data_IF_390710671328
#
_entry.id   IF_390710671328
#
_cell.length_a   1.000
_cell.length_b   1.000
_cell.length_c   1.000
_cell.angle_alpha   90.00
_cell.angle_beta   90.00
_cell.angle_gamma   90.00
#
_symmetry.space_group_name_H-M   'P 1'
#
loop_
_entity.id
_entity.type
_entity.pdbx_description
1 polymer ?
#
# COMPACT_ATOMS: atom_id res chain seq x y z
N UNK A 1 18.30 17.60 -0.61
CA UNK A 1 17.67 17.47 0.58
C UNK A 1 16.81 19.20 0.75
N UNK A 2 15.58 19.24 0.55
CA UNK A 2 15.02 20.77 0.53
C UNK A 2 15.11 21.76 1.46
N UNK A 3 15.35 23.26 1.25
CA UNK A 3 16.21 24.00 2.14
C UNK A 3 15.27 23.96 3.74
N UNK A 4 15.42 24.29 4.69
CA UNK A 4 14.77 24.47 5.85
C UNK A 4 13.99 23.15 6.40
N UNK A 5 14.43 22.04 6.04
CA UNK A 5 14.14 20.89 6.53
C UNK A 5 15.39 20.37 7.83
N UNK A 6 14.52 20.53 8.98
CA UNK A 6 15.10 19.71 10.88
C UNK A 6 14.99 18.52 10.58
N UNK A 7 14.20 17.70 10.42
CA UNK A 7 13.59 16.76 10.94
C UNK A 7 12.50 16.65 11.74
N UNK A 8 12.29 18.17 12.62
CA UNK A 8 11.59 18.13 13.81
C UNK A 8 10.16 18.18 13.08
N UNK A 9 9.97 18.28 11.89
CA UNK A 9 8.72 19.02 11.25
C UNK A 9 7.72 17.08 11.42
N UNK A 10 7.95 16.00 11.84
CA UNK A 10 7.41 14.68 12.33
C UNK A 10 6.63 14.57 13.37
N UNK A 11 5.69 14.08 12.98
CA UNK A 11 5.11 13.97 14.12
C UNK A 11 5.30 13.08 15.20
N UNK A 12 4.51 13.52 16.45
CA UNK A 12 4.94 12.97 17.72
C UNK A 12 5.12 11.05 17.64
N UNK A 13 4.24 10.68 16.78
CA UNK A 13 4.52 8.85 16.83
C UNK A 13 5.56 8.64 16.29
N UNK A 14 6.44 8.98 14.98
CA UNK A 14 7.32 8.83 14.16
C UNK A 14 8.95 9.04 15.23
N UNK A 15 8.78 10.48 15.90
CA UNK A 15 9.68 10.63 16.65
C UNK A 15 9.65 9.61 17.96
N UNK A 16 8.76 9.42 18.46
CA UNK A 16 8.55 8.16 19.21
C UNK A 16 9.48 6.88 19.19
N UNK A 17 9.26 6.31 17.81
CA UNK A 17 9.85 5.50 17.14
C UNK A 17 11.84 5.56 16.77
N UNK A 18 11.56 6.86 16.25
CA UNK A 18 13.15 6.72 16.24
C UNK A 18 13.87 7.22 17.43
N UNK A 19 13.54 7.06 18.94
CA UNK A 19 14.19 7.36 19.90
C UNK A 19 15.04 5.65 19.98
N UNK A 20 14.87 4.72 19.29
CA UNK A 20 15.72 3.65 19.40
C UNK A 20 16.93 3.79 18.90
N UNK A 21 16.73 4.97 18.07
CA UNK A 21 18.81 5.32 17.42
C UNK A 21 19.17 6.60 18.31
N UNK A 22 20.21 6.43 17.67
CA UNK A 22 21.43 7.24 18.52
C UNK A 22 20.78 8.92 17.88
N UNK A 23 20.69 9.93 18.94
CA UNK A 23 20.18 11.31 18.66
C UNK A 23 20.61 11.90 16.91
N UNK A 24 21.83 11.51 16.75
CA UNK A 24 22.45 12.47 15.68
C UNK A 24 21.81 11.47 14.54
N UNK A 25 21.89 9.69 14.51
CA UNK A 25 21.10 8.93 13.30
C UNK A 25 19.69 9.64 13.23
N UNK A 26 18.95 9.42 14.43
CA UNK A 26 17.44 9.93 14.66
C UNK A 26 17.11 11.28 13.28
N UNK A 27 18.58 12.38 13.94
CA UNK A 27 17.90 13.73 13.16
C UNK A 27 17.96 13.50 11.86
N UNK A 28 19.09 12.80 11.58
CA UNK A 28 19.81 12.56 10.23
C UNK A 28 18.18 11.30 9.48
N UNK A 29 17.77 10.68 9.99
CA UNK A 29 16.86 10.09 9.38
C UNK A 29 15.63 10.86 9.23
N UNK A 30 15.02 11.57 10.38
CA UNK A 30 13.73 12.21 10.37
C UNK A 30 14.22 13.11 9.02
N UNK A 31 14.93 14.31 9.28
CA UNK A 31 15.17 15.12 7.95
C UNK A 31 15.28 14.32 6.19
N UNK A 32 15.38 13.14 6.46
CA UNK A 32 15.18 12.25 5.12
C UNK A 32 13.58 11.90 4.68
N UNK A 33 13.03 11.70 5.66
CA UNK A 33 11.80 11.09 5.95
C UNK A 33 10.75 12.53 5.54
N UNK A 34 11.27 13.68 5.87
CA UNK A 34 10.62 14.44 6.18
C UNK A 34 11.11 15.26 4.65
N UNK A 35 12.11 14.77 3.34
CA UNK A 35 12.45 15.29 2.70
C UNK A 35 11.82 14.55 1.49
N UNK A 36 11.54 13.00 1.57
CA UNK A 36 10.68 12.57 0.76
C UNK A 36 9.39 12.73 0.88
N UNK A 37 8.66 12.84 1.93
CA UNK A 37 7.10 13.47 1.89
C UNK A 37 7.04 14.70 1.41
N UNK A 38 7.79 15.70 1.34
CA UNK A 38 7.49 16.82 0.65
C UNK A 38 8.44 17.08 -0.64
N UNK A 39 8.77 15.79 -1.26
CA UNK A 39 9.33 15.57 -3.32
C UNK A 39 8.40 14.72 -3.63
N UNK A 40 7.80 14.01 -3.02
CA UNK A 40 7.04 13.10 -3.06
C UNK A 40 6.11 13.17 -4.49
N UNK A 41 5.23 14.44 -5.07
CA UNK A 41 4.43 14.97 -5.66
C UNK A 41 5.93 15.78 -7.19
N UNK A 42 6.61 16.40 -6.45
CA UNK A 42 7.18 17.00 -7.53
C UNK A 42 8.42 16.81 -7.72
N UNK A 43 9.22 15.16 -7.12
CA UNK A 43 10.43 14.63 -7.75
C UNK A 43 10.12 13.58 -6.84
N UNK A 44 9.54 12.13 -7.52
CA UNK A 44 9.58 11.24 -6.78
C UNK A 44 10.40 10.24 -6.71
N UNK A 45 11.44 10.08 -7.86
CA UNK A 45 12.54 9.55 -7.62
C UNK A 45 13.29 9.80 -6.73
N UNK A 46 13.55 11.23 -6.43
CA UNK A 46 14.39 11.94 -5.07
C UNK A 46 13.85 11.66 -3.95
N UNK A 47 12.40 11.09 -3.63
CA UNK A 47 11.75 11.21 -2.45
C UNK A 47 12.15 9.70 -2.36
N UNK A 48 11.87 8.93 -3.83
CA UNK A 48 12.19 7.47 -3.20
C UNK A 48 13.55 6.97 -2.85
N UNK A 49 14.69 7.59 -3.28
CA UNK A 49 16.28 8.11 -2.71
C UNK A 49 16.07 8.61 -1.80
N UNK A 50 15.63 9.22 -0.76
CA UNK A 50 15.74 9.74 0.45
C UNK A 50 15.13 8.68 1.57
N UNK A 51 13.71 7.96 1.17
CA UNK A 51 13.07 6.98 2.07
C UNK A 51 14.17 5.74 1.84
N UNK A 52 15.09 5.51 0.91
CA UNK A 52 16.08 4.32 0.30
C UNK A 52 17.29 5.17 1.50
N UNK A 53 17.27 5.66 1.68
CA UNK A 53 18.59 6.27 2.40
C UNK A 53 18.08 5.98 4.02
N UNK A 54 17.08 6.57 4.51
CA UNK A 54 16.17 6.57 6.17
C UNK A 54 16.51 4.87 6.14
N UNK A 55 16.06 4.25 5.18
CA UNK A 55 15.88 3.04 5.82
C UNK A 55 17.59 2.45 6.21
N UNK A 56 18.62 2.65 4.88
CA UNK A 56 19.93 2.01 5.89
C UNK A 56 20.48 3.30 6.78
N UNK A 57 20.34 3.78 7.56
CA UNK A 57 20.40 4.40 8.75
C UNK A 57 19.62 3.79 9.58
N UNK A 58 17.85 3.82 9.34
CA UNK A 58 17.22 3.40 10.76
C UNK A 58 16.59 2.31 10.56
N UNK A 59 17.35 0.99 9.67
CA UNK A 59 16.72 0.25 9.30
C UNK A 59 15.94 -1.13 10.57
N UNK A 60 15.83 -0.69 11.56
CA UNK A 60 15.19 -1.28 12.49
C UNK A 60 14.60 -1.10 13.18
N UNK A 61 13.62 0.22 12.64
CA UNK A 61 12.48 1.15 13.20
C UNK A 61 11.36 1.51 12.23
N UNK A 62 10.46 0.61 12.60
CA UNK A 62 8.96 0.32 11.28
C UNK A 62 8.63 1.02 10.78
N UNK A 63 8.55 2.45 11.27
CA UNK A 63 7.73 3.28 10.16
C UNK A 63 8.49 3.75 8.92
N UNK A 64 10.15 3.81 9.30
CA UNK A 64 11.13 3.66 8.21
C UNK A 64 11.02 2.62 7.46
N UNK A 65 11.13 1.52 7.55
CA UNK A 65 10.80 0.52 6.68
C UNK A 65 9.40 0.35 5.65
N UNK A 66 8.04 1.19 6.61
CA UNK A 66 7.10 1.53 6.09
C UNK A 66 7.04 2.34 5.16
N UNK A 67 7.68 3.28 5.43
CA UNK A 67 7.94 4.49 4.31
C UNK A 67 8.34 4.06 3.03
N UNK A 68 9.67 3.62 3.16
CA UNK A 68 10.54 3.22 2.38
C UNK A 68 9.45 1.86 1.23
N UNK A 69 8.90 1.30 1.81
CA UNK A 69 8.07 0.47 1.00
C UNK A 69 6.80 0.60 0.33
N UNK A 70 6.26 2.03 0.97
CA UNK A 70 5.47 2.91 0.63
C UNK A 70 5.68 3.42 -0.74
N UNK A 71 7.09 4.13 -0.93
CA UNK A 71 7.51 5.02 -1.73
C UNK A 71 8.30 3.70 -2.96
N UNK A 72 8.79 2.43 -2.37
CA UNK A 72 9.13 1.70 -3.27
C UNK A 72 7.48 1.51 -4.14
N UNK A 73 6.23 0.88 -3.70
CA UNK A 73 5.01 0.72 -3.86
C UNK A 73 4.93 1.61 -4.91
N UNK A 74 4.98 3.14 -4.87
CA UNK A 74 4.39 4.18 -5.94
C UNK A 74 5.44 4.38 -7.31
N UNK A 75 6.97 3.62 -7.06
CA UNK A 75 7.17 3.84 -7.51
C UNK A 75 7.25 2.33 -8.52
N UNK A 76 6.63 1.73 -8.12
CA UNK A 76 6.35 0.62 -9.04
C UNK A 76 6.99 -1.04 -8.65
N UNK A 77 8.13 -0.81 -7.65
CA UNK A 77 9.58 -1.70 -7.80
C UNK A 77 8.13 -2.25 -6.19
N UNK A 78 7.65 -3.30 -7.03
CA UNK A 78 6.56 -4.32 -5.69
C UNK A 78 7.07 -5.37 -5.10
N UNK A 79 8.58 -5.62 -5.05
CA UNK A 79 9.57 -6.26 -4.70
C UNK A 79 9.83 -5.97 -3.95
N UNK A 80 10.37 -4.82 -3.78
CA UNK A 80 11.29 -4.00 -2.85
C UNK A 80 10.12 -3.30 -1.53
N UNK A 81 8.59 -2.82 -2.10
CA UNK A 81 7.74 -2.57 -1.51
C UNK A 81 7.31 -3.97 -0.79
N UNK A 82 6.73 -5.12 -1.11
CA UNK A 82 6.14 -6.32 -0.46
C UNK A 82 7.39 -6.32 0.83
N UNK A 83 9.18 -6.46 0.32
CA UNK A 83 9.73 -7.18 1.32
C UNK A 83 9.69 -6.05 2.67
N UNK A 84 9.73 -4.44 2.20
CA UNK A 84 10.06 -3.53 3.26
C UNK A 84 8.72 -3.16 3.91
N UNK A 85 7.43 -3.95 3.68
CA UNK A 85 6.20 -3.45 4.29
C UNK A 85 6.18 -4.83 5.24
N UNK A 86 6.41 -5.89 4.86
CA UNK A 86 6.57 -7.05 5.25
C UNK A 86 7.72 -7.21 6.87
N UNK A 87 8.51 -6.34 6.44
CA UNK A 87 9.45 -6.26 7.75
C UNK A 87 9.25 -5.31 8.60
N UNK A 88 8.37 -4.41 8.26
CA UNK A 88 7.55 -2.98 8.98
C UNK A 88 6.79 -3.65 10.13
N UNK A 89 5.52 -4.93 9.30
CA UNK A 89 4.75 -5.18 9.79
C UNK A 89 5.36 -6.20 10.91
N UNK A 90 6.16 -7.02 10.55
CA UNK A 90 7.25 -7.80 11.58
C UNK A 90 7.80 -7.22 12.69
N UNK A 91 8.27 -5.72 12.45
CA UNK A 91 8.56 -4.90 13.54
C UNK A 91 7.41 -4.08 14.28
N UNK A 92 6.44 -4.00 14.02
CA UNK A 92 5.21 -3.12 14.37
C UNK A 92 4.50 -4.01 15.11
N UNK A 93 4.32 -5.02 14.82
CA UNK A 93 2.70 -5.71 14.65
C UNK A 93 1.68 -5.42 14.52
N UNK A 94 1.78 -4.47 13.53
CA UNK A 94 0.73 -3.99 12.64
C UNK A 94 0.75 -4.33 11.47
N UNK A 95 -0.79 -4.75 11.09
CA UNK A 95 -1.20 -5.02 10.11
C UNK A 95 -2.35 -4.66 8.68
N UNK A 96 -2.45 -3.33 8.80
CA UNK A 96 -2.76 -2.31 8.68
C UNK A 96 -1.90 -2.46 6.90
N UNK A 97 -0.88 -2.26 6.70
CA UNK A 97 -0.04 -2.68 5.85
C UNK A 97 -0.17 -3.84 4.94
N UNK A 98 -1.28 -4.80 5.28
CA UNK A 98 -1.69 -5.89 4.68
C UNK A 98 -2.28 -5.98 3.05
N UNK A 99 -3.05 -5.54 3.27
CA UNK A 99 -3.57 -4.60 1.30
C UNK A 99 -2.49 -4.05 0.74
N UNK A 100 -2.13 -3.73 0.98
CA UNK A 100 -0.61 -2.92 0.06
C UNK A 100 0.46 -4.34 -0.01
N UNK A 101 0.85 -5.14 0.86
CA UNK A 101 1.38 -6.26 0.63
C UNK A 101 0.91 -6.97 -0.20
N UNK A 102 -0.55 -7.77 -0.73
CA UNK A 102 -1.33 -8.12 -1.23
C UNK A 102 -1.43 -7.43 -2.86
N UNK A 103 -1.63 -6.20 -3.23
CA UNK A 103 -1.28 -5.41 -4.20
C UNK A 103 -0.21 -5.28 -4.44
N UNK A 104 0.94 -5.39 -4.09
CA UNK A 104 2.18 -5.82 -4.68
C UNK A 104 2.56 -7.03 -5.05
N UNK A 105 1.97 -7.98 -4.62
CA UNK A 105 1.90 -9.49 -5.16
C UNK A 105 0.67 -9.69 -6.84
N UNK A 106 0.09 -8.68 -6.53
CA UNK A 106 -0.58 -8.78 -8.10
C UNK A 106 -0.05 -7.74 -8.66
N UNK A 107 0.97 -6.68 -8.44
CA UNK A 107 1.26 -6.05 -9.52
C UNK A 107 2.89 -6.62 -9.94
N UNK A 108 3.32 -7.99 -9.13
CA UNK A 108 4.25 -9.07 -9.45
C UNK A 108 3.84 -10.57 -10.44
N UNK A 109 2.68 -9.65 -11.07
CA UNK A 109 1.87 -11.31 -11.44
C UNK A 109 1.60 -11.84 -10.85
N UNK A 110 1.15 -11.75 -9.92
CA UNK A 110 0.63 -13.01 -8.74
C UNK A 110 -0.29 -12.72 -7.87
N UNK A 111 -1.66 -12.84 -8.62
CA UNK A 111 -2.87 -12.45 -8.17
C UNK A 111 -3.43 -13.73 -7.10
N UNK A 112 -2.67 -15.17 -7.49
CA UNK A 112 -3.63 -16.16 -6.73
C UNK A 112 -2.65 -15.94 -4.81
N UNK A 113 -1.83 -15.56 -5.03
CA UNK A 113 -0.63 -15.00 -3.92
C UNK A 113 -1.54 -14.06 -3.24
N UNK A 114 -2.17 -12.83 -3.18
CA UNK A 114 -2.73 -12.05 -2.97
C UNK A 114 -3.92 -12.91 -2.56
N UNK A 115 -4.57 -13.52 -3.24
CA UNK A 115 -5.65 -14.09 -2.80
C UNK A 115 -5.49 -15.11 -1.24
N UNK A 116 -4.45 -15.50 -1.16
CA UNK A 116 -3.92 -16.26 -0.25
C UNK A 116 -2.92 -15.29 1.03
N UNK A 117 -3.13 -14.20 0.71
CA UNK A 117 -2.66 -13.31 1.72
C UNK A 117 -3.94 -12.57 2.46
N UNK A 118 -5.03 -12.52 1.53
CA UNK A 118 -6.56 -12.37 2.19
C UNK A 118 -7.09 -13.19 2.72
N UNK A 119 -6.77 -14.86 2.81
CA UNK A 119 -7.26 -15.82 3.40
C UNK A 119 -6.84 -16.26 4.69
N UNK A 120 -5.51 -15.08 4.95
CA UNK A 120 -4.69 -15.17 6.46
C UNK A 120 -4.91 -14.57 7.67
N UNK A 121 -4.44 -15.35 9.12
CA UNK A 121 -5.17 -14.94 10.17
C UNK A 121 -5.46 -13.43 10.46
N UNK A 122 -4.42 -13.11 10.15
CA UNK A 122 -3.72 -11.04 9.88
C UNK A 122 -4.89 -10.51 9.44
N UNK A 123 -5.06 -10.83 8.47
CA UNK A 123 -6.65 -10.23 7.35
C UNK A 123 -7.81 -10.41 8.00
N UNK A 124 -8.07 -11.47 8.82
CA UNK A 124 -9.16 -11.91 9.56
C UNK A 124 -9.18 -10.72 10.83
N UNK A 125 -8.04 -10.25 11.08
CA UNK A 125 -7.60 -9.04 12.54
C UNK A 125 -8.00 -7.54 12.10
N UNK A 126 -8.04 -7.45 10.54
CA UNK A 126 -7.87 -6.13 10.00
C UNK A 126 -9.45 -5.19 10.88
N UNK A 127 -9.10 -4.00 10.55
CA UNK A 127 -9.88 -2.80 11.27
C UNK A 127 -10.61 -3.09 9.61
N UNK A 128 -11.93 -2.00 9.81
CA UNK A 128 -12.80 -2.20 8.90
C UNK A 128 -12.11 -1.44 7.43
N UNK A 129 -11.34 -0.28 6.75
CA UNK A 129 -10.75 0.18 6.45
C UNK A 129 -9.81 -0.30 5.40
N UNK A 130 -9.16 -0.69 6.26
CA UNK A 130 -8.18 -1.86 6.05
C UNK A 130 -8.70 -3.36 5.37
N UNK A 131 -9.92 -3.85 6.01
CA UNK A 131 -10.70 -5.03 5.33
C UNK A 131 -10.93 -4.47 4.29
N UNK A 132 -11.47 -3.09 3.59
CA UNK A 132 -11.83 -3.10 2.54
C UNK A 132 -11.44 -2.59 1.68
N UNK A 133 -10.18 -2.30 1.82
CA UNK A 133 -8.90 -1.95 0.84
C UNK A 133 -8.64 -3.08 0.34
N UNK A 134 -8.39 -4.19 1.01
CA UNK A 134 -7.89 -5.97 0.88
C UNK A 134 -8.86 -6.56 0.24
N UNK A 135 -10.34 -5.66 0.55
CA UNK A 135 -11.48 -6.83 -0.65
C UNK A 135 -10.81 -5.89 -1.67
N UNK A 136 -11.02 -4.84 -2.09
CA UNK A 136 -10.50 -3.79 -3.43
C UNK A 136 -9.23 -4.58 -4.15
N UNK A 137 -8.47 -5.10 -3.52
CA UNK A 137 -6.66 -6.15 -3.95
C UNK A 137 -7.88 -7.20 -4.18
N UNK A 138 -8.35 -7.86 -3.23
CA UNK A 138 -8.94 -9.36 -3.86
C UNK A 138 -10.17 -9.53 -4.74
N UNK A 139 -10.52 -8.48 -5.61
CA UNK A 139 -11.54 -7.71 -6.26
C UNK A 139 -10.60 -7.79 -7.75
N UNK A 140 -9.67 -6.94 -7.45
CA UNK A 140 -8.50 -6.26 -8.07
C UNK A 140 -7.75 -8.16 -8.55
N UNK A 141 -7.22 -9.07 -7.92
CA UNK A 141 -6.74 -10.29 -8.21
C UNK A 141 -7.79 -11.40 -8.81
N UNK A 142 -9.14 -11.14 -8.92
CA UNK A 142 -9.98 -12.65 -9.90
C UNK A 142 -10.07 -11.49 -10.61
N UNK A 143 -9.93 -10.35 -11.12
CA UNK A 143 -10.21 -9.82 -12.20
C UNK A 143 -8.70 -9.81 -12.86
N UNK A 144 -8.30 -10.30 -12.60
CA UNK A 144 -6.31 -10.04 -13.09
C UNK A 144 -6.82 -11.88 -13.67
N UNK A 145 -7.03 -12.84 -12.77
CA UNK A 145 -7.41 -13.92 -13.13
C UNK A 145 -8.62 -14.47 -14.58
N UNK A 146 -8.81 -13.25 -14.93
CA UNK A 146 -10.17 -13.23 -15.99
C UNK A 146 -11.82 -13.24 -14.83
N UNK A 147 -11.93 -13.70 -13.94
CA UNK A 147 -13.33 -13.92 -13.20
C UNK A 147 -13.38 -12.40 -12.94
N UNK A 148 -14.22 -11.72 -13.52
CA UNK A 148 -14.71 -10.32 -13.44
C UNK A 148 -15.88 -10.21 -13.08
N UNK A 149 -16.68 -11.27 -12.95
CA UNK A 149 -18.08 -11.71 -11.88
C UNK A 149 -17.81 -12.13 -10.87
N UNK A 150 -16.79 -13.01 -10.09
CA UNK A 150 -16.56 -13.13 -8.76
C UNK A 150 -15.87 -11.34 -8.46
N UNK A 151 -15.09 -10.48 -8.95
CA UNK A 151 -14.99 -9.78 -8.65
C UNK A 151 -15.27 -8.39 -8.02
N UNK A 152 -16.61 -8.22 -9.18
CA UNK A 152 -17.72 -7.76 -8.89
C UNK A 152 -18.44 -8.05 -8.01
N UNK A 153 -18.53 -9.39 -7.49
CA UNK A 153 -20.07 -10.08 -6.02
C UNK A 153 -18.92 -9.59 -5.17
N UNK A 154 -17.51 -9.73 -5.16
CA UNK A 154 -16.35 -9.34 -3.88
C UNK A 154 -16.40 -7.73 -3.25
N UNK A 155 -16.96 -6.64 -4.27
CA UNK A 155 -17.20 -5.26 -3.91
C UNK A 155 -18.87 -5.18 -3.77
N UNK A 156 -19.86 -6.02 -3.72
CA UNK A 156 -20.90 -5.46 -3.99
C UNK A 156 -21.68 -5.99 -2.02
N UNK A 157 -20.75 -5.11 -1.21
CA UNK A 157 -20.88 -5.10 -0.19
C UNK A 157 -21.57 -3.87 0.46
N UNK A 158 -21.92 -3.65 1.82
CA UNK A 158 -23.08 -2.51 2.01
C UNK A 158 -22.50 -1.41 2.21
N UNK A 159 -20.87 -1.49 2.31
CA UNK A 159 -20.09 -0.01 2.30
C UNK A 159 -20.46 0.57 0.28
N UNK A 160 -20.24 0.04 -0.54
CA UNK A 160 -20.72 0.10 -2.05
C UNK A 160 -21.87 1.24 -2.17
N UNK A 161 -22.85 1.02 -1.27
CA UNK A 161 -24.46 1.58 -1.20
C UNK A 161 -24.57 2.69 -0.55
N UNK A 162 -23.75 2.60 0.81
CA UNK A 162 -24.25 3.67 1.81
C UNK A 162 -23.07 4.47 2.05
N UNK A 163 -23.25 5.80 1.87
CA UNK A 163 -22.66 7.16 2.36
C UNK A 163 -21.64 6.76 3.32
N UNK A 164 -20.70 6.28 3.93
CA UNK A 164 -19.97 6.36 4.90
C UNK A 164 -18.62 7.84 3.99
N UNK A 165 -18.89 8.54 5.54
CA UNK A 165 -17.82 9.53 5.54
C UNK A 165 -15.91 8.47 5.96
N UNK A 166 -15.51 8.87 4.68
CA UNK A 166 -14.24 8.01 4.79
C UNK A 166 -13.39 7.72 3.23
N UNK A 167 -12.28 7.97 3.28
CA UNK A 167 -11.40 8.30 2.06
C UNK A 167 -11.33 7.39 1.01
N UNK A 168 -11.26 5.88 2.02
CA UNK A 168 -11.58 4.67 1.07
C UNK A 168 -12.60 4.06 0.06
N UNK A 169 -13.88 5.29 0.70
CA UNK A 169 -15.22 4.96 -0.08
C UNK A 169 -14.89 5.17 -1.33
N UNK A 170 -14.30 6.37 -1.79
CA UNK A 170 -14.62 7.29 -2.90
C UNK A 170 -13.39 5.83 -3.95
N UNK A 171 -12.22 5.60 -3.47
CA UNK A 171 -11.26 4.55 -3.70
C UNK A 171 -12.66 3.20 -4.32
N UNK A 172 -13.15 2.83 -3.05
CA UNK A 172 -14.08 1.82 -3.67
C UNK A 172 -15.18 1.82 -4.58
N UNK A 173 -15.87 3.34 -4.99
CA UNK A 173 -16.45 3.33 -6.05
C UNK A 173 -15.46 3.52 -7.44
N UNK A 174 -15.12 4.32 -7.58
CA UNK A 174 -13.54 3.85 -8.29
C UNK A 174 -13.17 2.87 -9.09
N UNK A 175 -12.60 1.49 -8.21
CA UNK A 175 -12.30 0.33 -7.88
C UNK A 175 -13.73 -0.74 -8.71
N UNK A 176 -15.25 -0.47 -8.36
CA UNK A 176 -16.01 -0.77 -8.88
C UNK A 176 -16.61 -0.49 -10.37
N UNK A 177 -16.12 0.59 -10.32
CA UNK A 177 -16.73 1.21 -12.10
C UNK A 177 -15.45 0.72 -12.70
N UNK A 178 -14.23 0.33 -12.61
CA UNK A 178 -13.37 -0.09 -13.14
C UNK A 178 -13.59 -1.65 -13.72
N UNK A 179 -14.29 -2.65 -12.71
CA UNK A 179 -14.52 -3.69 -12.83
C UNK A 179 -15.80 -3.84 -14.11
N UNK A 180 -16.63 -2.73 -13.67
CA UNK A 180 -17.88 -2.51 -14.42
C UNK A 180 -17.54 -2.34 -16.07
N UNK A 181 -16.28 -1.48 -16.04
CA UNK A 181 -15.68 -1.23 -17.74
C UNK A 181 -15.21 -2.76 -18.28
N UNK A 182 -14.57 -3.63 -17.17
CA UNK A 182 -13.97 -4.66 -17.42
C UNK A 182 -15.07 -5.70 -17.69
N UNK A 183 -16.29 -5.42 -17.73
CA UNK A 183 -17.28 -6.76 -17.63
C UNK A 183 -18.56 -5.94 -18.42
N UNK A 184 -17.76 -4.51 -19.58
CA UNK A 184 -18.77 -4.10 -21.21
C UNK A 184 -19.81 -3.17 -20.26
N UNK A 185 -20.25 -2.90 -18.76
CA UNK A 185 -21.20 -2.41 -18.46
C UNK A 185 -20.53 -0.62 -18.13
N UNK A 186 -20.47 0.00 -19.71
CA UNK A 186 -19.73 1.27 -18.99
C UNK A 186 -21.09 2.43 -18.71
N UNK A 187 -22.29 2.22 -19.03
CA UNK A 187 -23.27 2.78 -18.69
C UNK A 187 -23.42 2.86 -16.51
N UNK A 188 -22.83 2.23 -16.28
CA UNK A 188 -23.06 1.57 -14.87
C UNK A 188 -22.11 2.03 -14.27
N UNK A 189 -20.57 2.00 -14.95
CA UNK A 189 -19.24 2.49 -14.85
C UNK A 189 -19.31 3.39 -14.22
N UNK A 190 -19.77 4.70 -15.63
CA UNK A 190 -20.14 6.18 -15.84
C UNK A 190 -20.56 6.75 -14.76
N UNK A 191 -21.62 6.01 -14.28
CA UNK A 191 -22.57 6.84 -12.66
C UNK A 191 -21.36 6.48 -11.64
N UNK A 192 -20.77 5.36 -11.50
CA UNK A 192 -19.98 5.37 -10.16
C UNK A 192 -18.92 6.34 -9.79
N UNK A 193 -18.00 6.32 -11.52
CA UNK A 193 -16.79 6.87 -11.64
C UNK A 193 -17.55 8.37 -11.80
N UNK A 194 -18.56 8.82 -11.37
CA UNK A 194 -19.31 10.62 -11.39
C UNK A 194 -19.40 10.53 -10.35
N UNK A 195 -20.10 9.46 -9.42
CA UNK A 195 -20.42 9.66 -7.77
C UNK A 195 -18.68 9.63 -7.25
N UNK A 196 -18.09 9.11 -7.49
CA UNK A 196 -16.71 8.77 -7.28
C UNK A 196 -16.38 10.78 -7.23
N UNK A 197 -16.26 10.49 -8.36
CA UNK A 197 -15.41 12.31 -9.03
C UNK A 197 -16.43 13.55 -8.06
N UNK A 198 -17.56 13.34 -7.81
CA UNK A 198 -18.52 14.44 -7.01
C UNK A 198 -18.42 14.42 -5.45
N UNK A 199 -17.73 13.21 -4.82
CA UNK A 199 -17.53 13.00 -3.60
C UNK A 199 -15.80 13.33 -3.13
N UNK A 200 -15.08 13.10 -4.14
CA UNK A 200 -13.73 13.49 -4.16
C UNK A 200 -12.68 14.93 -4.16
N UNK A 201 -13.48 15.34 -2.89
CA UNK A 201 -13.09 16.78 -2.73
C UNK A 201 -11.81 16.96 -2.47
N UNK A 202 -11.05 15.69 -2.28
CA UNK A 202 -9.14 15.99 -1.79
C UNK A 202 -8.66 15.63 -3.14
N UNK A 203 -9.03 15.06 -4.26
CA UNK A 203 -8.43 14.49 -5.49
C UNK A 203 -7.85 13.25 -5.46
N UNK A 204 -8.03 12.56 -4.42
CA UNK A 204 -7.86 11.47 -3.98
C UNK A 204 -7.68 10.00 -4.49
N UNK A 205 -8.45 10.09 -6.21
CA UNK A 205 -8.47 9.48 -7.13
C UNK A 205 -8.23 10.12 -8.41
N UNK A 206 -8.04 9.78 -9.80
CA UNK A 206 -8.16 10.39 -10.97
C UNK A 206 -9.91 10.14 -11.17
N UNK A 207 -11.15 9.90 -10.94
CA UNK A 207 -12.34 9.90 -11.19
C UNK A 207 -12.57 11.27 -11.95
N UNK A 208 -12.27 12.52 -11.34
CA UNK A 208 -12.04 13.79 -12.44
C UNK A 208 -11.57 13.92 -13.49
N UNK A 209 -10.01 13.20 -13.60
CA UNK A 209 -9.59 13.84 -14.90
C UNK A 209 -10.07 12.23 -15.89
N UNK A 210 -10.47 11.53 -15.41
CA UNK A 210 -11.53 10.36 -16.41
C UNK A 210 -12.74 11.10 -17.04
N UNK A 211 -13.16 11.60 -16.24
CA UNK A 211 -14.84 12.06 -16.74
C UNK A 211 -14.33 13.71 -17.77
N UNK A 212 -12.95 13.98 -17.69
CA UNK A 212 -12.56 15.14 -18.43
C UNK A 212 -13.12 16.35 -17.81
N UNK A 213 -13.14 16.31 -15.99
CA UNK A 213 -13.72 17.69 -15.17
C UNK A 213 -12.26 18.29 -15.11
N UNK A 214 -12.07 19.76 -14.30
CA UNK A 214 -10.89 20.05 -12.92
C UNK A 214 -10.56 18.86 -12.84
N UNK A 215 -9.44 18.37 -11.87
CA UNK A 215 -9.20 18.00 -10.98
C UNK A 215 -9.92 18.79 -9.53
N UNK A 216 -9.86 18.32 -8.42
CA UNK A 216 -9.89 19.29 -7.32
C UNK A 216 -8.61 20.15 -7.03
N UNK A 217 -8.93 21.27 -7.00
CA UNK A 217 -7.69 21.99 -6.22
C UNK A 217 -6.80 20.85 -5.13
N UNK A 218 -5.66 20.99 -5.94
CA UNK A 218 -4.80 20.20 -4.84
C UNK A 218 -5.23 21.32 -3.01
N UNK A 219 -5.16 20.63 -2.07
CA UNK A 219 -5.34 21.50 -0.91
C UNK A 219 -4.09 22.03 -0.88
N UNK A 220 -4.05 23.63 -0.63
CA UNK A 220 -3.10 24.42 -0.81
C UNK A 220 -2.37 23.81 0.41
N UNK A 221 -0.96 23.24 -0.59
CA UNK A 221 0.14 22.88 0.35
C UNK A 221 0.51 23.32 1.66
N UNK A 222 0.51 22.77 3.28
CA UNK A 222 0.27 23.15 4.22
C UNK A 222 1.06 24.10 4.22
N UNK A 223 0.82 25.88 4.56
CA UNK A 223 2.22 26.60 5.36
C UNK A 223 2.35 26.43 6.00
N UNK A 224 3.58 25.80 5.93
CA UNK A 224 4.09 25.44 7.64
C UNK A 224 4.11 26.46 8.17
N UNK A 225 3.11 27.18 9.34
CA UNK A 225 2.79 28.35 10.24
C UNK A 225 3.55 27.53 11.40
N UNK A 226 4.85 27.40 11.49
CA UNK A 226 5.50 27.24 13.17
C UNK A 226 5.06 26.38 13.87
N UNK A 227 4.10 25.51 14.41
CA UNK A 227 3.84 23.80 15.09
C UNK A 227 3.45 23.11 14.41
N UNK A 228 2.41 23.21 13.04
CA UNK A 228 2.08 21.87 12.74
C UNK A 228 3.61 20.61 11.85
N UNK A 229 3.28 19.25 12.52
CA UNK A 229 3.61 18.08 12.89
C UNK A 229 3.29 17.63 11.40
N UNK A 230 4.43 16.79 10.86
CA UNK A 230 4.03 16.02 9.61
C UNK A 230 4.06 15.18 10.10
N UNK A 231 2.62 14.11 10.00
CA UNK A 231 2.17 12.78 9.71
C UNK A 231 3.20 12.33 9.01
N UNK A 232 4.57 11.59 8.33
CA UNK A 232 4.49 11.11 7.14
C UNK A 232 4.22 9.64 6.58
N UNK A 233 3.05 9.05 7.08
CA UNK A 233 2.31 8.28 7.11
C UNK A 233 0.87 8.65 6.11
N UNK A 234 0.36 9.91 6.71
CA UNK A 234 -0.67 10.79 6.72
C UNK A 234 -0.94 10.97 4.78
N UNK A 235 0.03 10.60 4.26
CA UNK A 235 0.07 11.48 2.93
C UNK A 235 0.08 10.10 1.49
N UNK A 236 0.44 9.07 2.58
CA UNK A 236 0.89 7.78 1.66
C UNK A 236 -0.33 6.78 2.72
N UNK A 237 -0.84 6.69 3.57
CA UNK A 237 -1.71 5.79 4.59
C UNK A 237 -3.21 5.93 4.23
N UNK A 238 -3.44 5.81 3.01
CA UNK A 238 -5.22 5.87 2.68
C UNK A 238 -5.80 5.45 3.78
N UNK A 239 -5.18 5.35 4.98
CA UNK A 239 -6.39 4.96 6.23
C UNK A 239 -6.29 5.59 7.93
N UNK A 240 -5.28 6.95 7.54
CA UNK A 240 -4.89 7.71 8.09
C UNK A 240 -5.97 8.66 8.76
N UNK A 241 -6.75 8.43 9.49
CA UNK A 241 -7.70 8.97 10.51
C UNK A 241 -7.76 10.28 11.16
N UNK A 242 -8.40 11.19 10.42
CA UNK A 242 -8.34 12.32 11.24
C UNK A 242 -8.68 12.27 12.83
N UNK A 243 -7.14 12.29 13.44
CA UNK A 243 -7.53 12.02 15.31
C UNK A 243 -7.95 13.23 15.80
N UNK A 244 -8.83 14.26 15.41
CA UNK A 244 -9.03 15.30 15.43
C UNK A 244 -10.69 15.48 16.37
N UNK A 245 -11.54 14.10 17.00
CA UNK A 245 -12.55 14.14 17.56
C UNK A 245 -12.10 13.96 18.81
N UNK A 246 -11.06 14.31 19.75
CA UNK A 246 -10.41 13.62 20.79
C UNK A 246 -10.18 14.52 22.10
N UNK A 247 -10.63 15.97 21.31
CA UNK A 247 -10.15 17.09 22.51
C UNK A 247 -11.08 17.90 23.19
N UNK A 248 -12.60 17.34 23.42
CA UNK A 248 -13.50 18.15 23.81
C UNK A 248 -14.35 17.23 24.50
N UNK A 249 -13.82 16.66 25.78
CA UNK A 249 -14.88 16.00 26.77
C UNK A 249 -14.25 15.96 28.20
N UNK A 250 -13.62 16.64 28.94
CA UNK A 250 -12.50 16.84 30.34
C UNK A 250 -12.80 18.38 30.81
N UNK A 251 -14.07 18.76 31.01
CA UNK A 251 -14.48 19.56 32.06
C UNK A 251 -15.58 19.47 32.73
N UNK A 252 -16.04 18.97 33.50
CA UNK A 252 -17.17 19.20 34.45
C UNK A 252 -17.53 18.24 35.46
N UNK A 253 -16.95 17.89 36.72
CA UNK A 253 -17.86 16.89 37.62
C UNK A 253 -17.13 16.96 38.90
N UNK A 254 -16.49 18.06 39.52
CA UNK A 254 -16.35 17.50 41.20
C UNK A 254 -17.03 17.45 42.14
N UNK A 255 -17.05 16.48 42.34
CA UNK A 255 -17.78 15.96 43.71
C UNK A 255 -17.85 14.86 44.54
N UNK A 256 -17.76 14.84 45.57
CA UNK A 256 -16.90 14.26 46.41
C UNK A 256 -18.27 13.34 47.27
N UNK A 257 -18.32 11.80 47.29
CA UNK A 257 -19.38 11.04 48.01
C UNK A 257 -18.39 10.01 49.03
N UNK A 258 -17.72 9.81 50.07
CA UNK A 258 -18.33 9.28 50.83
C UNK A 258 -18.23 7.76 51.26
N UNK A 259 -17.29 7.63 52.49
CA UNK A 259 -17.27 6.18 52.58
C UNK A 259 -17.90 5.21 52.65
N UNK A 260 -17.65 3.81 52.17
CA UNK A 260 -17.84 3.12 52.83
C UNK A 260 -16.70 1.40 52.92
N UNK A 261 -16.76 0.94 54.05
CA UNK A 261 -15.89 -0.14 54.21
C UNK A 261 -16.71 -1.35 54.27
N UNK A 262 -16.11 -2.45 53.99
CA UNK A 262 -16.39 -3.80 53.42
C UNK A 262 -15.41 -4.82 53.11
N UNK A 263 -14.69 -5.17 54.53
CA UNK A 263 -12.90 -6.23 54.05
C UNK A 263 -14.03 -7.74 54.13
N UNK A 264 -13.29 -8.70 53.36
CA UNK A 264 -14.01 -10.09 53.44
C UNK A 264 -11.96 -10.54 52.40
N UNK A 265 -11.43 -11.36 53.46
CA UNK A 265 -10.03 -11.74 53.51
C UNK A 265 -10.80 -13.44 52.84
N UNK A 266 -10.03 -13.56 51.95
CA UNK A 266 -9.57 -15.09 51.61
C UNK A 266 -8.49 -15.68 51.42
N UNK A 267 -7.85 -16.57 52.01
CA UNK A 267 -6.38 -17.30 52.44
C UNK A 267 -6.06 -17.53 51.39
N UNK A 268 -4.53 -17.74 51.63
CA UNK A 268 -3.24 -18.50 50.34
C UNK A 268 -4.01 -19.74 50.38
N UNK A 269 -3.48 -20.73 49.26
CA UNK A 269 -3.20 -21.90 49.36
C UNK A 269 -1.90 -21.69 48.37
N UNK A 270 -0.55 -22.54 49.35
CA UNK A 270 0.44 -22.95 48.90
C UNK A 270 0.30 -24.26 48.36
N UNK A 271 0.80 -24.50 47.05
CA UNK A 271 1.42 -25.89 46.91
C UNK A 271 2.77 -25.88 46.20
N UNK A 272 3.65 -26.41 46.63
CA UNK A 272 4.88 -26.62 46.84
C UNK A 272 5.36 -27.00 45.02
N UNK A 273 5.96 -27.28 44.97
CA UNK A 273 6.84 -28.52 44.04
C UNK A 273 6.64 -29.13 42.91
N UNK A 274 7.84 -29.17 42.35
CA UNK A 274 8.78 -29.88 41.49
C UNK A 274 9.63 -29.43 40.95
N UNK A 275 10.81 -29.47 41.26
CA UNK A 275 12.07 -29.34 40.11
C UNK A 275 12.18 -30.33 38.81
N UNK A 276 13.29 -29.85 38.19
CA UNK A 276 14.22 -30.34 37.09
C UNK A 276 13.87 -31.22 35.70
N UNK A 277 14.66 -30.52 35.04
CA UNK A 277 15.68 -31.16 34.39
C UNK A 277 16.17 -30.39 32.96
N UNK A 278 17.44 -29.91 33.25
CA UNK A 278 18.31 -29.28 32.50
C UNK A 278 18.50 -30.54 31.07
N UNK A 279 18.40 -30.29 29.74
CA UNK A 279 19.47 -31.10 29.10
C UNK A 279 19.67 -30.34 28.05
N UNK A 280 20.63 -29.57 27.46
CA UNK A 280 21.50 -29.35 26.53
C UNK A 280 21.92 -30.13 24.89
N UNK A 281 21.96 -29.45 24.35
CA UNK A 281 22.72 -30.04 23.32
C UNK A 281 21.70 -29.74 21.75
N UNK A 282 22.16 -28.83 20.58
CA UNK A 282 23.61 -28.96 20.45
C UNK A 282 23.81 -28.03 19.16
N UNK A 283 24.99 -27.91 19.14
CA UNK A 283 25.46 -26.61 17.71
C UNK A 283 25.26 -27.26 16.11
N UNK A 284 25.10 -26.85 15.15
CA UNK A 284 25.80 -26.79 13.91
C UNK A 284 25.73 -25.65 13.30
N UNK A 285 26.73 -25.30 13.13
CA UNK A 285 27.22 -24.09 12.18
C UNK A 285 27.21 -24.59 11.24
N UNK A 286 26.72 -24.11 9.97
CA UNK A 286 26.89 -24.42 8.78
C UNK A 286 27.14 -23.19 7.90
N UNK A 287 28.57 -22.73 7.86
CA UNK A 287 29.21 -21.75 6.91
C UNK A 287 29.30 -23.18 5.63
N UNK A 288 29.01 -22.29 4.64
CA UNK A 288 29.97 -22.00 3.49
C UNK A 288 29.58 -21.26 2.46
N UNK A 289 30.22 -20.04 2.69
CA UNK A 289 30.90 -19.70 0.94
C UNK A 289 31.28 -20.53 0.13
N UNK A 290 31.15 -20.75 -1.53
CA UNK A 290 31.68 -20.91 -2.45
C UNK A 290 31.59 -19.90 -3.45
N UNK A 291 32.42 -18.96 -3.61
CA UNK A 291 32.96 -17.84 -4.87
C UNK A 291 33.47 -18.94 -5.68
N UNK A 292 33.42 -19.12 -7.22
CA UNK A 292 34.38 -19.84 -8.32
C UNK A 292 33.94 -19.16 -9.28
N UNK A 293 34.63 -17.80 -9.64
CA UNK A 293 34.78 -17.64 -10.74
C UNK A 293 35.60 -18.40 -11.63
N UNK A 294 34.92 -18.35 -13.15
CA UNK A 294 34.98 -19.78 -13.76
C UNK A 294 35.33 -18.55 -15.63
N UNK A 295 36.46 -18.40 -15.76
CA UNK A 295 36.35 -17.92 -17.35
C UNK A 295 36.29 -18.72 -18.51
N UNK A 296 36.58 -17.96 -19.15
CA UNK A 296 37.15 -18.63 -20.85
C UNK A 296 36.57 -19.39 -21.84
N UNK A 297 36.15 -18.74 -22.98
CA UNK A 297 36.19 -19.24 -24.41
C UNK A 297 35.69 -20.59 -25.03
N UNK A 298 35.33 -20.26 -26.05
CA UNK A 298 35.99 -19.89 -27.47
C UNK A 298 34.66 -19.60 -28.48
N UNK A 299 34.55 -18.99 -29.19
CA UNK A 299 34.38 -18.85 -30.61
C UNK A 299 33.75 -20.44 -31.25
N UNK A 300 32.69 -20.33 -32.29
CA UNK A 300 31.96 -20.96 -33.54
C UNK A 300 31.30 -20.40 -34.34
N UNK A 301 32.09 -19.78 -34.96
CA UNK A 301 31.73 -19.63 -36.68
C UNK A 301 31.05 -20.53 -37.20
N UNK A 302 30.14 -20.63 -37.52
CA UNK A 302 29.53 -21.16 -39.28
C UNK A 302 28.56 -20.27 -39.56
N UNK A 303 29.26 -19.75 -41.11
CA UNK A 303 28.69 -19.13 -41.78
C UNK A 303 27.55 -20.25 -42.80
N UNK A 304 26.53 -20.27 -42.98
CA UNK A 304 25.77 -20.92 -44.09
C UNK A 304 24.92 -20.21 -44.96
N UNK A 305 24.93 -19.34 -45.95
CA UNK A 305 24.51 -19.75 -46.83
C UNK A 305 22.78 -19.11 -47.32
N UNK A 306 22.77 -17.96 -47.82
CA UNK A 306 21.73 -17.68 -48.91
C UNK A 306 21.27 -18.67 -49.97
N UNK A 307 19.69 -18.57 -49.90
CA UNK A 307 19.30 -19.26 -51.20
C UNK A 307 18.28 -18.76 -51.47
N UNK A 308 18.12 -18.28 -52.86
CA UNK A 308 16.98 -17.25 -53.00
C UNK A 308 15.92 -18.25 -54.30
N UNK A 309 14.73 -18.48 -54.00
CA UNK A 309 14.21 -18.40 -55.33
C UNK A 309 12.32 -17.85 -55.15
N UNK A 310 12.52 -16.99 -55.98
CA UNK A 310 12.05 -16.68 -57.04
C UNK A 310 10.51 -16.91 -57.52
N UNK A 311 9.85 -16.30 -58.07
CA UNK A 311 8.63 -16.14 -59.12
C UNK A 311 6.93 -16.58 -58.51
N UNK A 312 6.21 -15.56 -59.02
CA UNK A 312 5.32 -15.28 -59.76
C UNK A 312 3.88 -16.12 -59.56
N UNK A 313 3.14 -15.20 -59.74
CA UNK A 313 1.95 -15.35 -60.46
C UNK A 313 0.68 -14.32 -60.13
N UNK A 314 0.38 -13.08 -60.26
CA UNK A 314 -1.02 -13.00 -60.46
C UNK A 314 -1.45 -13.14 -61.80
N UNK A 315 -2.63 -13.11 -62.05
CA UNK A 315 -3.66 -12.37 -61.64
C UNK A 315 -5.07 -12.37 -61.49
N UNK A 316 -6.19 -11.19 -61.39
CA UNK A 316 -7.64 -11.29 -62.00
C UNK A 316 -8.71 -10.72 -60.75
N UNK A 317 -9.17 -9.40 -61.22
CA UNK A 317 -10.08 -8.69 -61.28
C UNK A 317 -10.67 -9.67 -62.64
N UNK A 318 -12.57 -9.07 -62.43
CA UNK A 318 -12.89 -8.08 -63.08
C UNK A 318 -13.85 -7.79 -62.23
N UNK A 319 -14.51 -6.21 -62.12
CA UNK A 319 -15.55 -5.44 -62.65
C UNK A 319 -16.71 -5.95 -62.91
N UNK A 320 -17.22 -4.96 -62.08
CA UNK A 320 -18.57 -4.36 -62.22
C UNK A 320 -19.97 -5.48 -62.19
N UNK A 321 -21.17 -4.56 -61.54
CA UNK A 321 -22.10 -4.23 -61.89
C UNK A 321 -23.33 -3.65 -61.10
N UNK A 322 -23.54 -2.22 -61.82
CA UNK A 322 -24.59 -1.73 -61.32
C UNK A 322 -26.15 -2.26 -61.43
N UNK A 323 -27.48 -2.11 -60.89
CA UNK A 323 -28.50 -1.73 -60.80
C UNK A 323 -29.51 -1.15 -59.70
N UNK A 324 -29.54 -0.34 -59.40
CA UNK A 324 -30.87 0.42 -59.35
C UNK A 324 -31.94 -0.23 -59.46
N UNK A 325 -33.11 -0.05 -58.88
CA UNK A 325 -34.73 1.17 -59.45
C UNK A 325 -35.78 0.07 -58.12
N UNK A 326 -36.42 1.05 -57.26
CA UNK A 326 -37.51 1.06 -56.97
C UNK A 326 -38.18 -0.30 -56.21
N UNK A 327 -39.17 0.31 -55.15
CA UNK A 327 -40.88 0.58 -55.33
C UNK A 327 -40.54 0.34 -53.06
#
# INVERSE_FOLDING_TARGET
MPEGVTGRELDKETHEELRGLSKETAERVGRHLVSAHLLEDSDPETALAHARFAARLGGRVGIVREVYGIFAYHAGDYRTASRELRTAMRITGRTDVLPMIADCERGLGRPERALDIAASEEAAALGVESAIELMMVVAGAYADTGDVQTALRTLEIPALRHKIDGRWQVRLWVAYADLLERADREDEALRWMTLAADADTEGLTDAAERLGRPAPAPAEAPVMEGDEQISVLDAFDPYAQDDQDGADDAEKGDDPVDAGAGADAYEAGDVDGVENAAEAADDTEGDDADDTEGDDAEAGDVTVTAESADAADDPGAPESETREESA
#
